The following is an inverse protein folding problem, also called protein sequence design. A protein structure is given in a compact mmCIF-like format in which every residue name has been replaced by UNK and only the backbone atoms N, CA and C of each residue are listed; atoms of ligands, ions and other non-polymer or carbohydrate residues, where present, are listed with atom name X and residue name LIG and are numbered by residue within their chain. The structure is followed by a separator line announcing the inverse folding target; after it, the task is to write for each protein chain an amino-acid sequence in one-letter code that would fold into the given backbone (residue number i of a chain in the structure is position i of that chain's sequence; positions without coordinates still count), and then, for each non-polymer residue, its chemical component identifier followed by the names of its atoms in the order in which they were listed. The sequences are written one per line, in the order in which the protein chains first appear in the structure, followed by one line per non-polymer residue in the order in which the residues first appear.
data_IF_592623236655
#
_entry.id   IF_592623236655
#
_cell.length_a   1.000
_cell.length_b   1.000
_cell.length_c   1.000
_cell.angle_alpha   90.00
_cell.angle_beta   90.00
_cell.angle_gamma   90.00
#
_symmetry.space_group_name_H-M   'P 1'
#
loop_
_entity.id
_entity.type
_entity.pdbx_description
1 polymer ?
#
# COMPACT_ATOMS: atom_id res chain seq x y z
N UNK A 1 4.51 1.13 -32.55
CA UNK A 1 4.65 0.28 -32.26
C UNK A 1 5.50 0.47 -30.78
N UNK A 2 6.44 1.59 -30.75
CA UNK A 2 7.62 2.19 -29.44
C UNK A 2 6.10 2.48 -28.47
N UNK A 3 5.06 3.64 -28.86
CA UNK A 3 4.24 3.60 -27.78
C UNK A 3 3.14 2.54 -26.95
N UNK A 4 2.95 1.50 -28.00
CA UNK A 4 2.37 0.54 -27.48
C UNK A 4 3.18 -0.43 -26.50
N UNK A 5 4.87 -0.54 -26.21
CA UNK A 5 5.84 -0.99 -25.84
C UNK A 5 5.72 -0.41 -24.25
N UNK A 6 6.13 1.28 -24.28
CA UNK A 6 5.68 1.91 -23.36
C UNK A 6 4.77 1.73 -22.31
N UNK A 7 3.71 1.46 -23.13
CA UNK A 7 2.43 1.35 -22.57
C UNK A 7 2.29 0.06 -21.66
N UNK A 8 2.87 -0.89 -22.00
CA UNK A 8 2.99 -2.16 -21.86
C UNK A 8 3.54 -2.07 -20.59
N UNK A 9 5.18 -1.98 -20.81
CA UNK A 9 5.77 -1.21 -19.69
C UNK A 9 5.58 -0.82 -18.45
N UNK A 10 4.73 0.45 -18.38
CA UNK A 10 4.14 0.99 -17.38
C UNK A 10 3.01 0.28 -16.98
N UNK A 11 1.95 -0.62 -18.02
CA UNK A 11 0.58 -1.38 -17.27
C UNK A 11 1.46 -2.74 -16.82
N UNK A 12 2.32 -3.20 -17.15
CA UNK A 12 3.74 -3.95 -16.25
C UNK A 12 4.07 -3.48 -14.94
N UNK A 13 4.29 -2.43 -14.80
CA UNK A 13 4.88 -2.13 -13.60
C UNK A 13 3.98 -0.97 -12.80
N UNK A 14 2.89 -0.76 -13.18
CA UNK A 14 1.78 -0.69 -11.89
C UNK A 14 1.22 -2.06 -11.65
N UNK A 15 1.27 -3.05 -12.19
CA UNK A 15 0.61 -4.61 -12.15
C UNK A 15 1.66 -4.95 -10.80
N UNK A 16 2.58 -5.26 -10.79
CA UNK A 16 3.72 -5.35 -10.06
C UNK A 16 3.63 -4.76 -8.63
N UNK A 17 3.92 -3.22 -9.16
CA UNK A 17 3.30 -2.45 -7.66
C UNK A 17 2.26 -2.63 -6.68
N UNK A 18 1.31 -2.95 -7.61
CA UNK A 18 -0.03 -3.84 -7.12
C UNK A 18 0.14 -5.02 -6.14
N UNK A 19 0.68 -5.74 -6.71
CA UNK A 19 1.16 -7.35 -6.40
C UNK A 19 2.27 -7.34 -5.22
N UNK A 20 2.74 -6.46 -5.57
CA UNK A 20 3.58 -6.52 -4.09
C UNK A 20 3.26 -5.60 -2.86
N UNK A 21 2.19 -3.89 -3.15
CA UNK A 21 1.76 -3.74 -2.01
C UNK A 21 0.94 -4.30 -1.23
N UNK A 22 -0.11 -5.45 -2.48
CA UNK A 22 -0.92 -6.28 -1.42
C UNK A 22 -0.37 -7.25 -0.72
N UNK A 23 0.43 -8.24 -1.72
CA UNK A 23 1.00 -9.58 -0.82
C UNK A 23 2.11 -9.04 -0.38
N UNK A 24 3.12 -8.52 -1.06
CA UNK A 24 4.28 -8.10 -0.09
C UNK A 24 4.31 -7.35 1.28
N UNK A 25 3.52 -6.53 1.10
CA UNK A 25 2.82 -5.93 2.40
C UNK A 25 2.58 -6.86 3.17
N UNK A 26 1.29 -7.92 2.95
CA UNK A 26 0.94 -8.56 4.04
C UNK A 26 2.30 -9.35 4.29
N UNK A 27 2.84 -9.28 3.72
CA UNK A 27 4.25 -10.58 4.37
C UNK A 27 5.07 -9.65 5.57
N UNK A 28 4.89 -8.40 4.48
CA UNK A 28 5.84 -8.00 5.56
C UNK A 28 5.18 -7.27 7.04
N UNK A 29 4.53 -6.68 7.18
CA UNK A 29 3.39 -6.22 8.08
C UNK A 29 3.49 -7.67 9.32
N UNK A 30 2.82 -8.70 8.67
CA UNK A 30 2.67 -10.18 9.41
C UNK A 30 3.57 -10.50 9.86
N UNK A 31 5.11 -10.49 9.46
CA UNK A 31 6.03 -10.57 9.84
C UNK A 31 7.02 -9.73 11.16
N UNK A 32 6.78 -8.24 10.85
CA UNK A 32 6.68 -7.65 11.56
C UNK A 32 6.28 -6.91 13.25
N UNK A 33 4.67 -7.60 12.84
CA UNK A 33 3.78 -7.84 14.03
C UNK A 33 3.74 -9.34 14.76
N UNK A 34 4.65 -10.48 14.32
CA UNK A 34 4.16 -11.32 15.04
C UNK A 34 4.84 -11.25 16.34
N UNK A 35 5.75 -10.88 16.79
CA UNK A 35 6.54 -10.92 18.20
C UNK A 35 5.18 -10.06 19.15
N UNK A 36 4.38 -9.27 18.52
CA UNK A 36 3.34 -8.66 19.07
C UNK A 36 2.18 -9.34 19.07
N UNK A 37 1.81 -10.55 18.66
CA UNK A 37 0.81 -11.17 18.57
C UNK A 37 0.22 -11.52 20.19
N UNK A 38 -0.95 -11.34 20.80
CA UNK A 38 -1.03 -11.73 22.43
C UNK A 38 -1.55 -13.25 22.45
N UNK A 39 -0.61 -14.50 22.98
CA UNK A 39 -0.85 -15.74 22.86
C UNK A 39 -1.99 -15.98 23.84
N UNK A 40 -2.60 -14.90 24.51
CA UNK A 40 -3.39 -15.30 26.03
C UNK A 40 -4.70 -14.86 25.43
N UNK A 41 -4.72 -14.68 24.19
CA UNK A 41 -6.47 -13.67 23.43
C UNK A 41 -7.10 -15.16 23.60
N UNK A 42 -7.59 -15.48 24.29
CA UNK A 42 -8.78 -16.58 24.49
C UNK A 42 -10.03 -16.02 24.18
N UNK A 43 -10.44 -15.05 23.61
CA UNK A 43 -11.58 -14.16 23.20
C UNK A 43 -11.60 -14.63 21.92
N UNK A 44 -12.51 -15.58 21.65
CA UNK A 44 -13.17 -15.94 20.25
C UNK A 44 -12.83 -14.63 19.69
N UNK A 45 -12.20 -14.35 18.50
CA UNK A 45 -12.37 -13.08 17.29
C UNK A 45 -13.50 -13.06 16.93
N UNK A 46 -14.18 -11.50 17.81
CA UNK A 46 -14.99 -10.68 17.40
C UNK A 46 -15.41 -10.50 15.84
N UNK A 47 -15.47 -11.09 15.37
CA UNK A 47 -15.70 -11.33 13.65
C UNK A 47 -14.98 -11.99 12.91
N UNK A 48 -15.17 -11.69 11.39
CA UNK A 48 -14.71 -12.98 10.62
C UNK A 48 -13.08 -13.50 10.88
N UNK A 49 -13.18 -15.05 10.53
CA UNK A 49 -11.76 -15.56 10.61
C UNK A 49 -11.07 -14.77 9.16
N UNK A 50 -9.76 -14.35 9.73
CA UNK A 50 -9.16 -13.97 8.42
C UNK A 50 -9.21 -12.38 8.28
N UNK A 51 -10.41 -11.90 8.42
CA UNK A 51 -11.20 -10.42 7.76
C UNK A 51 -9.62 -9.05 7.88
N UNK A 52 -9.00 -9.33 9.19
CA UNK A 52 -7.90 -7.79 9.49
C UNK A 52 -6.63 -8.20 8.36
N UNK A 53 -6.50 -9.65 8.06
CA UNK A 53 -5.74 -9.64 6.54
C UNK A 53 -6.34 -8.80 5.25
N UNK A 54 -7.74 -9.60 5.07
CA UNK A 54 -7.87 -8.85 3.97
C UNK A 54 -8.34 -7.37 3.79
N UNK A 55 -8.55 -6.80 5.09
CA UNK A 55 -8.86 -5.58 5.17
C UNK A 55 -7.75 -4.73 4.67
N UNK A 56 -6.69 -5.04 5.38
CA UNK A 56 -4.83 -4.64 5.39
C UNK A 56 -4.62 -4.41 4.08
N UNK A 57 -5.32 -5.89 3.18
CA UNK A 57 -4.43 -5.79 1.53
C UNK A 57 -5.37 -4.95 0.82
N UNK A 58 -6.95 -5.08 0.99
CA UNK A 58 -7.87 -3.93 0.26
C UNK A 58 -7.52 -2.36 0.76
N UNK A 59 -6.99 -2.02 2.26
CA UNK A 59 -6.66 -0.87 2.03
C UNK A 59 -5.10 -0.25 1.76
N UNK A 60 -4.07 -1.13 1.63
CA UNK A 60 -3.12 -0.75 1.21
C UNK A 60 -3.13 -0.78 -0.60
N UNK A 61 -4.19 -1.11 -1.36
CA UNK A 61 -4.79 -1.13 -2.56
C UNK A 61 -4.78 0.29 -2.50
N UNK A 62 -6.22 0.61 -1.69
CA UNK A 62 -6.61 2.33 -1.93
C UNK A 62 -5.74 3.09 -1.74
N UNK A 63 -4.71 3.01 -0.88
CA UNK A 63 -3.71 3.87 -0.15
C UNK A 63 -2.49 4.06 -1.63
N UNK A 64 -2.05 2.65 -2.26
CA UNK A 64 -1.68 3.14 -2.96
C UNK A 64 -1.94 3.94 -3.94
N UNK A 65 -3.15 3.41 -4.89
CA UNK A 65 -3.91 4.06 -5.15
C UNK A 65 -4.03 5.86 -5.16
N UNK A 66 -4.46 6.01 -4.20
CA UNK A 66 -4.27 7.40 -3.88
C UNK A 66 -3.28 8.20 -3.58
N UNK A 67 -1.99 7.81 -3.27
CA UNK A 67 -0.92 8.00 -3.22
C UNK A 67 -0.49 8.25 -4.61
N UNK A 68 -0.67 7.53 -5.54
CA UNK A 68 -0.45 7.34 -6.96
C UNK A 68 -1.02 8.98 -7.68
N UNK A 69 -1.92 9.46 -7.19
CA UNK A 69 -2.62 10.34 -7.74
C UNK A 69 -2.82 11.32 -7.03
N UNK A 70 -1.97 11.48 -5.79
CA UNK A 70 -0.91 12.53 -4.94
C UNK A 70 -1.98 13.10 -4.21
N UNK A 71 -3.46 11.93 -3.70
CA UNK A 71 -3.99 12.47 -3.13
C UNK A 71 -3.86 12.42 -1.76
N UNK A 72 -2.57 12.83 -1.06
CA UNK A 72 -2.20 12.51 0.33
C UNK A 72 -3.06 12.92 1.40
N UNK A 73 -3.99 13.66 1.34
CA UNK A 73 -4.99 14.07 2.20
C UNK A 73 -6.37 12.42 2.38
N UNK A 74 -6.36 12.23 1.53
CA UNK A 74 -7.84 11.49 1.30
C UNK A 74 -6.96 10.01 2.22
N UNK A 75 -5.81 9.66 2.03
CA UNK A 75 -5.10 8.55 2.85
C UNK A 75 -5.29 8.84 4.18
N UNK A 76 -5.45 10.10 4.79
CA UNK A 76 -5.22 10.66 6.42
C UNK A 76 -7.21 10.20 6.70
N UNK A 77 -8.04 9.87 5.57
CA UNK A 77 -9.93 10.08 5.73
C UNK A 77 -9.81 8.29 6.31
N UNK A 78 -8.92 7.60 5.23
CA UNK A 78 -9.06 6.24 5.24
C UNK A 78 -8.01 5.78 6.22
N UNK A 79 -7.24 6.22 6.84
CA UNK A 79 -6.76 5.99 8.59
C UNK A 79 -7.91 6.53 9.62
N UNK A 80 -8.35 7.72 9.54
CA UNK A 80 -9.33 7.78 10.23
C UNK A 80 -10.80 7.27 10.64
N UNK A 81 -11.15 7.27 9.27
CA UNK A 81 -12.26 6.19 8.84
C UNK A 81 -11.96 4.68 9.93
N UNK A 82 -10.96 3.95 9.44
CA UNK A 82 -10.78 2.66 10.14
C UNK A 82 -10.68 2.74 11.71
N UNK A 83 -10.04 3.83 12.09
CA UNK A 83 -9.50 3.93 13.72
C UNK A 83 -11.09 4.38 14.38
N UNK A 84 -11.96 4.86 13.78
CA UNK A 84 -13.32 4.93 14.08
C UNK A 84 -14.26 3.81 14.18
N UNK A 85 -14.15 3.34 13.30
CA UNK A 85 -14.75 1.61 13.17
C UNK A 85 -13.91 0.55 14.42
N UNK A 86 -13.19 0.90 14.74
CA UNK A 86 -12.59 0.24 15.77
C UNK A 86 -12.22 0.81 17.37
N UNK A 87 -12.72 2.08 17.15
CA UNK A 87 -12.58 3.47 18.27
C UNK A 87 -12.66 2.05 20.14
N UNK A 88 -13.77 1.51 20.03
CA UNK A 88 -14.31 0.52 21.35
C UNK A 88 -12.95 -0.02 21.32
N UNK A 89 -12.37 -1.11 20.73
CA UNK A 89 -11.04 -1.75 21.07
C UNK A 89 -9.77 -1.33 21.41
N UNK A 90 -9.78 0.35 20.68
CA UNK A 90 -8.80 0.72 21.06
C UNK A 90 -8.66 1.06 22.52
N UNK A 91 -9.18 1.04 22.77
CA UNK A 91 -9.82 1.23 24.55
C UNK A 91 -8.77 0.23 25.32
N UNK A 92 -8.56 -0.82 25.02
CA UNK A 92 -7.57 -2.24 25.33
C UNK A 92 -6.38 -1.49 24.58
N UNK A 93 -5.11 -1.62 25.47
CA UNK A 93 -4.06 -0.96 25.31
C UNK A 93 -2.81 -1.88 24.62
N UNK A 94 -3.45 -2.93 24.29
CA UNK A 94 -1.87 -3.77 24.10
C UNK A 94 -3.06 -4.00 22.25
N UNK A 95 -4.55 -4.48 22.23
CA UNK A 95 -4.58 -4.21 20.96
C UNK A 95 -4.93 -2.54 20.06
N UNK A 96 -4.67 -2.17 21.11
CA UNK A 96 -4.55 -0.32 20.34
C UNK A 96 -3.17 -0.33 20.14
N UNK A 97 -2.25 -0.62 20.61
CA UNK A 97 -0.72 -0.30 20.18
C UNK A 97 -0.29 -1.76 19.07
N UNK A 98 -0.83 -2.58 18.97
CA UNK A 98 -0.59 -3.66 18.04
C UNK A 98 -1.61 -3.34 16.50
N UNK A 99 -2.69 -2.89 16.56
CA UNK A 99 -3.31 -1.83 15.46
C UNK A 99 -3.03 -0.79 14.85
N UNK A 100 -2.62 0.16 15.82
CA UNK A 100 -1.48 0.77 15.29
C UNK A 100 -0.63 0.92 14.84
N UNK A 101 0.62 0.04 15.25
CA UNK A 101 1.67 -0.21 14.71
C UNK A 101 1.60 -1.06 13.28
N UNK A 102 1.06 -1.80 13.33
CA UNK A 102 -0.08 -2.26 12.20
C UNK A 102 -0.52 -1.91 10.70
N UNK A 103 -1.05 -0.60 11.28
CA UNK A 103 -1.82 0.45 10.48
C UNK A 103 -0.97 1.35 9.72
N UNK A 104 0.10 1.58 10.68
CA UNK A 104 1.04 2.86 10.16
C UNK A 104 2.37 1.75 9.33
N UNK A 105 2.74 0.78 9.89
CA UNK A 105 3.43 0.13 8.95
C UNK A 105 3.02 0.10 7.54
N UNK A 106 1.87 -0.59 6.99
CA UNK A 106 0.61 -0.76 6.16
C UNK A 106 0.90 0.10 5.35
N UNK A 107 0.42 1.63 5.71
CA UNK A 107 -0.08 2.70 5.09
C UNK A 107 1.58 3.38 4.87
N UNK A 108 2.74 3.06 5.71
CA UNK A 108 4.43 3.44 5.32
C UNK A 108 4.82 2.68 3.74
N UNK A 109 4.45 1.15 4.16
CA UNK A 109 4.97 0.35 2.88
C UNK A 109 4.37 0.55 1.97
N UNK A 110 2.79 1.11 1.39
CA UNK A 110 1.78 1.04 0.63
C UNK A 110 2.64 2.88 -0.18
N UNK A 111 2.66 4.25 0.90
CA UNK A 111 3.79 5.25 0.20
C UNK A 111 4.81 5.13 0.30
N UNK A 112 5.60 3.95 0.52
CA UNK A 112 6.83 3.95 -0.07
C UNK A 112 6.76 3.43 -1.73
N UNK A 113 6.21 2.70 -1.76
CA UNK A 113 5.99 1.77 -2.83
C UNK A 113 5.59 2.70 -3.86
N UNK A 114 4.60 3.20 -3.46
CA UNK A 114 4.26 4.50 -4.67
C UNK A 114 5.08 5.69 -4.85
N UNK A 115 6.24 6.40 -3.92
CA UNK A 115 7.33 6.65 -4.11
C UNK A 115 8.37 6.30 -5.31
N UNK A 116 8.70 5.02 -5.02
CA UNK A 116 9.45 4.55 -5.71
C UNK A 116 8.99 3.87 -7.17
N UNK A 117 7.82 3.91 -7.24
CA UNK A 117 7.26 3.69 -8.62
C UNK A 117 6.88 4.69 -9.75
N UNK A 118 6.65 5.96 -8.86
CA UNK A 118 6.59 7.35 -9.14
C UNK A 118 8.21 7.98 -9.92
N UNK A 119 8.66 7.87 -9.11
CA UNK A 119 10.71 7.58 -9.10
C UNK A 119 11.02 6.93 -10.26
N UNK A 120 10.52 6.06 -10.66
CA UNK A 120 10.82 5.16 -11.63
C UNK A 120 10.29 5.05 -13.22
N UNK A 121 8.93 5.48 -12.69
CA UNK A 121 8.43 6.46 -14.14
C UNK A 121 8.45 7.63 -14.36
N UNK A 122 9.06 8.45 -13.47
CA UNK A 122 9.73 9.75 -13.51
C UNK A 122 11.28 9.57 -14.91
N UNK A 123 11.89 8.25 -14.26
CA UNK A 123 13.05 8.17 -14.48
C UNK A 123 13.23 7.61 -15.97
N UNK A 124 12.40 6.45 -16.43
CA UNK A 124 11.93 5.72 -17.55
C UNK A 124 11.45 7.07 -18.92
N UNK A 125 10.44 8.37 -17.96
CA UNK A 125 9.76 9.12 -18.82
C UNK A 125 10.79 10.08 -19.37
N UNK A 126 11.50 10.75 -18.20
CA UNK A 126 13.00 11.79 -19.02
C UNK A 126 13.72 11.27 -19.82
N UNK A 127 14.20 9.54 -19.75
CA UNK A 127 15.31 9.45 -20.17
C UNK A 127 15.42 8.98 -21.11
N UNK A 128 13.92 8.36 -21.96
CA UNK A 128 13.08 7.81 -22.93
C UNK A 128 12.70 8.91 -24.10
N UNK A 129 11.63 9.79 -23.63
CA UNK A 129 11.25 11.02 -24.11
C UNK A 129 12.27 11.53 -25.13
N UNK A 130 13.33 12.02 -24.71
CA UNK A 130 14.03 13.16 -25.24
C UNK A 130 14.67 12.32 -26.58
N UNK A 131 15.16 10.47 -26.56
CA UNK A 131 15.52 10.37 -27.58
C UNK A 131 14.18 9.78 -28.20
N UNK A 132 13.17 9.63 -28.17
CA UNK A 132 12.03 9.93 -29.30
C UNK A 132 11.87 11.00 -30.01
N UNK A 133 12.39 12.13 -29.30
CA UNK A 133 11.81 13.59 -29.98
C UNK A 133 12.93 13.66 -31.33
N UNK A 134 14.01 13.11 -30.80
CA UNK A 134 15.56 13.29 -32.04
C UNK A 134 15.26 12.41 -32.80
N UNK A 135 14.73 11.56 -32.73
CA UNK A 135 14.55 10.10 -33.67
C UNK A 135 13.04 10.61 -35.16
N UNK A 136 12.66 11.31 -34.59
CA UNK A 136 11.26 11.98 -35.45
C UNK A 136 10.98 13.42 -35.79
N UNK A 137 12.22 14.31 -35.51
CA UNK A 137 12.45 15.76 -35.43
C UNK A 137 13.54 15.84 -36.76
N UNK A 138 14.07 14.56 -36.94
CA UNK A 138 15.03 14.95 -38.38
C UNK A 138 14.16 13.83 -39.89
#
# INVERSE_FOLDING_TARGET
MFQLELFIILALLYLCAYLWTIFGGAFFVGHFLSPYKDPKSTEKPMGLSGAGKKIGQVERAIILTLALMGEFGAISFVFVAKSMARFEQLKERHFAEYYLLGTLLSIFFALATAILIQGIITLLTVTILPELQNLWGS
#
